data_IF_424848852618
#
_entry.id   IF_424848852618
#
_cell.length_a   1.000
_cell.length_b   1.000
_cell.length_c   1.000
_cell.angle_alpha   90.00
_cell.angle_beta   90.00
_cell.angle_gamma   90.00
#
_symmetry.space_group_name_H-M   'P 1'
#
loop_
_entity.id
_entity.type
_entity.pdbx_description
1 polymer ?
#
# COMPACT_ATOMS: atom_id res chain seq x y z
N UNK A 1 21.90 4.02 -4.61
CA UNK A 1 21.62 5.95 -3.91
C UNK A 1 21.03 6.21 -5.13
N UNK A 2 20.05 7.28 -4.47
CA UNK A 2 18.70 7.77 -5.31
C UNK A 2 19.27 8.96 -6.36
N UNK A 3 19.51 8.66 -7.53
CA UNK A 3 19.77 9.58 -8.55
C UNK A 3 18.96 11.00 -8.94
N UNK A 4 17.59 10.98 -8.48
CA UNK A 4 16.25 12.13 -8.68
C UNK A 4 16.69 12.03 -10.19
N UNK A 5 16.92 11.02 -11.17
CA UNK A 5 17.43 11.23 -12.28
C UNK A 5 17.20 9.95 -13.21
N UNK A 6 16.32 9.63 -14.29
CA UNK A 6 16.69 8.75 -15.07
C UNK A 6 17.60 8.23 -15.74
N UNK A 7 17.99 7.13 -15.65
CA UNK A 7 19.04 6.56 -16.14
C UNK A 7 19.30 5.80 -17.18
N UNK A 8 20.12 5.33 -17.85
CA UNK A 8 19.85 4.37 -18.90
C UNK A 8 20.24 3.33 -18.88
N UNK A 9 20.19 2.88 -17.58
CA UNK A 9 21.28 1.77 -17.19
C UNK A 9 20.12 0.42 -16.92
N UNK A 10 18.63 0.63 -17.10
CA UNK A 10 17.75 -0.42 -16.90
C UNK A 10 17.10 -0.93 -18.25
N UNK A 11 17.82 -0.64 -19.36
CA UNK A 11 17.06 -1.39 -20.74
C UNK A 11 17.31 -3.03 -20.61
N UNK A 12 16.42 -3.43 -21.51
CA UNK A 12 16.53 -5.24 -22.06
C UNK A 12 18.30 -5.79 -22.07
N UNK A 13 18.68 -4.96 -22.87
CA UNK A 13 20.31 -5.05 -23.28
C UNK A 13 21.28 -5.61 -21.98
N UNK A 14 20.98 -4.52 -20.94
CA UNK A 14 21.58 -4.58 -19.75
C UNK A 14 21.03 -5.67 -18.92
N UNK A 15 19.37 -5.96 -18.65
CA UNK A 15 19.02 -7.27 -18.18
C UNK A 15 20.01 -8.91 -19.07
N UNK A 16 20.02 -8.24 -19.79
CA UNK A 16 20.62 -9.60 -20.70
C UNK A 16 22.12 -9.88 -20.35
N UNK A 17 22.86 -8.50 -20.22
CA UNK A 17 24.38 -8.53 -19.72
C UNK A 17 24.63 -9.32 -18.15
N UNK A 18 23.30 -9.14 -17.70
CA UNK A 18 23.46 -9.68 -16.04
C UNK A 18 23.46 -11.02 -16.00
N UNK A 19 22.41 -11.44 -17.01
CA UNK A 19 21.88 -12.78 -16.87
C UNK A 19 23.05 -13.63 -17.14
N UNK A 20 23.10 -15.13 -16.31
CA UNK A 20 24.43 -16.34 -16.39
C UNK A 20 25.82 -15.46 -15.39
N UNK A 21 25.64 -13.91 -15.17
CA UNK A 21 27.31 -13.89 -14.74
C UNK A 21 27.49 -13.89 -13.29
N UNK A 22 28.03 -14.18 -12.93
CA UNK A 22 28.19 -14.13 -11.13
C UNK A 22 28.56 -12.49 -10.55
N UNK A 23 27.91 -12.55 -8.86
CA UNK A 23 28.21 -11.32 -8.71
C UNK A 23 29.23 -10.71 -8.71
N UNK A 24 30.44 -11.18 -8.06
CA UNK A 24 31.60 -10.69 -8.61
C UNK A 24 32.02 -10.25 -10.45
N UNK A 25 31.60 -10.31 -10.92
CA UNK A 25 32.22 -10.17 -12.50
C UNK A 25 31.61 -9.11 -13.14
N UNK A 26 31.02 -8.63 -12.18
CA UNK A 26 29.72 -7.47 -13.38
C UNK A 26 30.26 -6.02 -12.01
N UNK A 27 29.90 -5.16 -12.59
CA UNK A 27 29.46 -3.87 -12.13
C UNK A 27 28.55 -4.18 -10.91
N UNK A 28 28.51 -3.03 -9.50
CA UNK A 28 27.21 -3.58 -8.99
C UNK A 28 25.81 -2.81 -9.34
N UNK A 29 25.10 -3.75 -10.05
CA UNK A 29 23.73 -3.26 -10.15
C UNK A 29 22.36 -3.77 -9.23
N UNK A 30 21.48 -3.77 -9.21
CA UNK A 30 20.09 -4.08 -8.72
C UNK A 30 19.85 -5.50 -9.25
N UNK A 31 20.18 -5.54 -11.24
CA UNK A 31 20.33 -6.83 -11.62
C UNK A 31 20.98 -7.61 -11.13
N UNK A 32 22.39 -7.82 -10.70
CA UNK A 32 23.09 -8.80 -10.16
C UNK A 32 22.59 -9.51 -8.76
N UNK A 33 21.74 -8.63 -7.69
CA UNK A 33 21.40 -9.28 -6.64
C UNK A 33 20.00 -9.99 -7.01
N UNK A 34 19.35 -9.22 -8.30
CA UNK A 34 17.84 -10.27 -8.21
C UNK A 34 18.28 -11.52 -9.10
N UNK A 35 19.83 -11.73 -10.35
CA UNK A 35 20.30 -12.78 -10.28
C UNK A 35 20.91 -13.99 -10.08
N UNK A 36 21.67 -13.22 -8.42
CA UNK A 36 22.44 -14.11 -7.92
C UNK A 36 21.04 -15.06 -6.85
N UNK A 37 19.74 -14.10 -6.61
CA UNK A 37 19.22 -14.49 -5.96
C UNK A 37 17.82 -15.71 -6.91
N UNK A 38 17.98 -15.20 -8.08
CA UNK A 38 17.22 -16.63 -9.10
C UNK A 38 18.43 -17.85 -9.71
N UNK A 39 19.86 -17.29 -9.16
CA UNK A 39 20.49 -18.68 -9.50
C UNK A 39 20.48 -19.40 -8.17
N UNK A 40 20.41 -18.67 -6.87
CA UNK A 40 20.90 -19.15 -5.55
C UNK A 40 19.69 -20.38 -5.80
N UNK A 41 18.16 -19.75 -5.99
CA UNK A 41 16.96 -20.54 -5.90
C UNK A 41 17.02 -21.90 -6.72
N UNK A 42 17.59 -21.47 -8.48
CA UNK A 42 17.64 -22.39 -8.97
C UNK A 42 18.86 -23.93 -8.76
N UNK A 43 19.67 -23.11 -8.39
CA UNK A 43 20.71 -24.30 -7.57
C UNK A 43 20.33 -25.03 -6.37
N UNK A 44 19.70 -24.32 -5.41
CA UNK A 44 19.36 -25.17 -4.07
C UNK A 44 18.06 -25.28 -4.24
N UNK A 45 17.43 -25.08 -5.01
CA UNK A 45 15.59 -25.75 -4.99
C UNK A 45 15.54 -25.00 -3.62
N UNK A 46 15.73 -23.79 -2.73
CA UNK A 46 15.47 -23.26 -1.56
C UNK A 46 14.75 -21.44 -2.36
N UNK A 47 13.43 -21.06 -1.35
CA UNK A 47 12.83 -19.97 -1.48
C UNK A 47 13.90 -18.55 -0.96
N UNK A 48 13.69 -18.02 -1.82
CA UNK A 48 14.52 -17.00 -1.59
C UNK A 48 13.71 -15.20 -1.44
N UNK A 49 14.28 -14.34 -0.80
CA UNK A 49 13.84 -13.32 -0.09
C UNK A 49 14.74 -11.72 -1.07
N UNK A 50 14.20 -10.84 -2.08
CA UNK A 50 15.03 -9.64 -1.90
C UNK A 50 14.42 -8.51 -0.99
N UNK A 51 14.95 -8.08 0.29
CA UNK A 51 14.62 -7.42 0.99
C UNK A 51 15.13 -6.00 0.72
N UNK A 52 14.21 -4.74 0.56
CA UNK A 52 14.52 -3.59 0.21
C UNK A 52 14.48 -2.66 1.00
N UNK A 53 15.21 -2.29 2.10
CA UNK A 53 15.29 -1.31 3.44
C UNK A 53 15.56 0.17 3.15
N UNK A 54 15.33 1.06 4.19
CA UNK A 54 15.62 2.78 4.39
C UNK A 54 14.86 3.68 4.31
N UNK A 55 15.34 5.22 4.23
CA UNK A 55 14.47 5.80 4.44
C UNK A 55 13.36 5.79 3.73
N UNK A 56 12.21 6.80 3.92
CA UNK A 56 11.00 7.44 3.02
C UNK A 56 12.06 8.26 1.94
N UNK A 57 11.66 8.14 0.59
CA UNK A 57 12.52 8.53 -0.56
C UNK A 57 13.77 7.80 -1.16
N UNK A 58 14.29 6.72 -0.34
CA UNK A 58 15.47 6.21 -0.65
C UNK A 58 15.45 4.96 -2.14
N UNK A 59 14.64 4.87 -2.82
CA UNK A 59 14.46 4.52 -4.02
C UNK A 59 14.30 2.73 -3.82
N UNK A 60 13.40 2.55 -2.32
CA UNK A 60 12.63 1.07 -2.09
C UNK A 60 12.20 0.92 -2.72
N UNK A 61 11.12 1.31 -3.38
CA UNK A 61 9.92 0.91 -4.36
C UNK A 61 10.55 0.71 -5.52
N UNK A 62 11.24 1.51 -6.29
CA UNK A 62 12.26 1.49 -7.60
C UNK A 62 13.08 0.80 -7.39
N UNK A 63 13.87 0.22 -7.06
CA UNK A 63 14.47 -1.07 -6.77
C UNK A 63 13.47 -2.44 -6.94
N UNK A 64 12.30 -2.06 -5.97
CA UNK A 64 11.64 -3.69 -5.86
C UNK A 64 11.06 -3.50 -7.36
N UNK A 65 10.83 -2.94 -8.14
CA UNK A 65 10.04 -2.75 -9.33
C UNK A 65 11.53 -3.09 -10.40
N UNK A 66 12.42 -3.08 -10.63
CA UNK A 66 13.66 -3.45 -10.95
C UNK A 66 13.61 -4.81 -11.14
N UNK A 67 14.12 -5.29 -9.52
CA UNK A 67 14.26 -6.52 -9.36
C UNK A 67 13.35 -7.58 -9.71
N UNK A 68 11.78 -7.17 -9.50
CA UNK A 68 11.02 -7.79 -10.32
C UNK A 68 10.84 -8.24 -11.79
N UNK A 69 10.93 -6.72 -12.84
CA UNK A 69 11.78 -6.64 -13.74
C UNK A 69 12.44 -7.46 -14.86
N UNK A 70 13.43 -7.71 -13.68
CA UNK A 70 14.46 -8.42 -14.20
C UNK A 70 13.82 -9.85 -14.28
N UNK A 71 13.47 -10.56 -12.92
CA UNK A 71 12.68 -11.90 -13.05
C UNK A 71 11.83 -11.90 -14.04
N UNK A 72 10.83 -10.86 -14.42
CA UNK A 72 10.02 -11.55 -15.55
C UNK A 72 10.72 -11.66 -16.92
N UNK A 73 12.06 -10.80 -17.36
CA UNK A 73 12.05 -10.72 -18.41
C UNK A 73 13.06 -12.34 -18.97
N UNK A 74 13.67 -12.44 -17.42
CA UNK A 74 14.89 -14.02 -17.76
C UNK A 74 14.13 -15.41 -17.69
N UNK A 75 13.14 -14.90 -16.60
CA UNK A 75 12.30 -16.30 -16.33
C UNK A 75 11.02 -16.19 -17.18
N UNK A 76 11.04 -15.77 -18.15
CA UNK A 76 9.71 -15.45 -19.29
C UNK A 76 9.13 -17.07 -19.93
N UNK A 77 8.05 -17.47 -19.15
CA UNK A 77 7.19 -18.65 -19.56
C UNK A 77 7.51 -18.91 -21.13
N UNK A 78 7.66 -20.25 -21.86
CA UNK A 78 7.34 -20.37 -23.16
C UNK A 78 5.90 -20.25 -23.62
N UNK A 79 5.22 -19.91 -23.04
CA UNK A 79 3.68 -20.28 -23.21
C UNK A 79 2.79 -18.84 -23.60
N UNK A 80 2.11 -18.62 -24.42
CA UNK A 80 0.91 -16.96 -24.64
C UNK A 80 0.59 -16.61 -23.34
N UNK A 81 0.62 -16.91 -22.06
CA UNK A 81 -0.06 -16.54 -20.60
C UNK A 81 0.57 -15.03 -20.39
N UNK A 82 1.69 -14.64 -20.70
CA UNK A 82 2.09 -13.38 -20.21
C UNK A 82 1.93 -12.74 -19.20
N UNK A 83 2.34 -13.93 -18.16
CA UNK A 83 1.97 -13.97 -16.66
C UNK A 83 3.42 -12.69 -16.02
N UNK A 84 4.18 -13.11 -16.50
CA UNK A 84 4.93 -11.92 -16.12
C UNK A 84 4.57 -10.54 -16.23
N UNK A 85 3.31 -10.04 -17.54
CA UNK A 85 3.27 -8.65 -18.16
C UNK A 85 2.30 -8.30 -16.76
N UNK A 86 1.33 -9.38 -16.34
CA UNK A 86 0.17 -9.24 -15.30
C UNK A 86 1.16 -9.12 -13.79
N UNK A 87 2.17 -9.85 -13.23
CA UNK A 87 2.82 -9.40 -12.38
C UNK A 87 3.30 -8.57 -12.07
N UNK A 88 3.84 -7.47 -13.30
CA UNK A 88 4.34 -6.37 -13.06
C UNK A 88 3.29 -4.97 -13.27
N UNK A 89 2.01 -5.24 -13.86
CA UNK A 89 0.85 -4.84 -13.52
C UNK A 89 0.02 -4.52 -12.23
N UNK A 90 0.50 -5.75 -11.83
CA UNK A 90 0.31 -5.27 -9.92
C UNK A 90 0.66 -4.03 -9.48
N UNK A 91 1.65 -3.52 -9.87
CA UNK A 91 2.46 -2.49 -9.30
C UNK A 91 1.78 -0.90 -9.62
N UNK A 92 1.30 -0.64 -10.58
CA UNK A 92 0.81 0.57 -10.59
C UNK A 92 -0.77 1.33 -10.13
N UNK A 93 -1.38 -0.31 -10.22
CA UNK A 93 -2.60 -0.28 -9.06
C UNK A 93 -2.66 -0.08 -7.70
N UNK A 94 -1.22 -0.80 -7.24
CA UNK A 94 -1.44 -0.81 -6.13
C UNK A 94 -0.39 0.31 -5.51
N UNK A 95 0.55 1.30 -6.64
CA UNK A 95 0.65 2.79 -6.04
C UNK A 95 -0.58 3.66 -6.54
N UNK A 96 -1.69 3.33 -7.01
CA UNK A 96 -2.33 4.59 -7.44
C UNK A 96 -3.37 4.22 -6.02
N UNK A 97 -3.60 3.47 -5.16
CA UNK A 97 -4.83 2.74 -4.49
C UNK A 97 -3.85 2.96 -2.94
N UNK A 98 -2.56 3.18 -3.03
CA UNK A 98 -1.82 3.20 -1.48
C UNK A 98 -0.23 3.90 -1.71
N UNK A 99 -0.27 4.50 -3.14
CA UNK A 99 0.69 5.72 -2.64
C UNK A 99 -0.23 6.77 -2.17
N UNK A 100 0.89 8.13 -1.81
CA UNK A 100 0.41 9.18 -1.66
C UNK A 100 1.57 10.21 -1.30
N UNK A 101 1.48 11.71 -1.91
CA UNK A 101 3.02 12.69 -1.36
C UNK A 101 2.44 12.87 -0.33
N UNK A 102 3.86 12.79 0.23
CA UNK A 102 3.86 13.39 1.91
C UNK A 102 5.64 14.57 1.79
N UNK A 103 5.59 15.04 2.36
CA UNK A 103 6.82 16.20 2.40
C UNK A 103 8.12 15.70 2.42
N UNK A 104 8.29 14.48 2.51
CA UNK A 104 9.61 13.45 1.81
C UNK A 104 9.36 12.96 0.86
N UNK A 105 8.47 12.28 -0.14
CA UNK A 105 8.42 11.67 -1.18
C UNK A 105 7.00 11.94 -1.48
N UNK A 106 6.95 12.58 -2.86
CA UNK A 106 6.04 12.53 -3.94
C UNK A 106 5.14 11.88 -4.55
N UNK A 107 5.68 9.84 -4.31
CA UNK A 107 5.46 8.49 -4.31
C UNK A 107 5.35 7.93 -3.33
N UNK A 108 4.92 8.22 -2.07
CA UNK A 108 4.99 7.42 -0.83
C UNK A 108 4.25 6.49 -0.40
N UNK A 109 4.89 5.10 -1.27
CA UNK A 109 3.97 3.93 -0.55
C UNK A 109 3.43 4.09 0.98
N UNK A 110 2.04 4.06 1.44
CA UNK A 110 1.65 3.83 2.82
C UNK A 110 0.93 2.87 3.09
N UNK A 111 1.70 2.00 2.61
CA UNK A 111 1.12 0.48 3.02
C UNK A 111 2.70 -0.49 3.03
N UNK A 112 2.98 -1.66 3.52
CA UNK A 112 3.85 -2.84 3.31
C UNK A 112 3.63 -3.45 2.25
N UNK A 113 4.36 -4.04 1.46
CA UNK A 113 3.80 -4.75 0.48
C UNK A 113 5.18 -6.15 0.28
N UNK A 114 4.43 -7.38 0.45
CA UNK A 114 5.16 -8.30 0.12
C UNK A 114 4.98 -9.15 -1.13
N UNK A 115 5.67 -8.99 -2.26
CA UNK A 115 5.34 -10.20 -3.57
C UNK A 115 5.86 -11.50 -3.83
N UNK A 116 5.25 -11.99 -3.50
CA UNK A 116 5.47 -13.84 -3.72
C UNK A 116 5.79 -14.43 -5.19
N UNK A 117 7.19 -14.51 -6.00
CA UNK A 117 7.02 -14.32 -7.28
C UNK A 117 6.78 -16.14 -7.47
N UNK A 118 6.35 -16.83 -7.92
CA UNK A 118 6.20 -18.62 -7.88
C UNK A 118 6.74 -18.84 -9.36
N UNK A 119 7.24 -19.91 -8.97
CA UNK A 119 8.30 -20.68 -10.14
C UNK A 119 7.78 -21.58 -10.55
N UNK A 120 7.84 -22.50 -11.11
CA UNK A 120 7.69 -23.93 -11.31
C UNK A 120 9.00 -24.35 -11.56
N UNK A 121 9.20 -26.19 -11.87
CA UNK A 121 10.51 -26.83 -11.78
C UNK A 121 11.29 -26.51 -13.05
N UNK A 122 11.23 -26.17 -13.38
CA UNK A 122 11.77 -25.49 -15.16
C UNK A 122 12.28 -24.09 -14.36
N UNK A 123 12.15 -23.43 -13.37
CA UNK A 123 12.06 -22.22 -12.99
C UNK A 123 11.85 -20.60 -13.65
N UNK A 124 10.64 -21.04 -14.49
CA UNK A 124 9.83 -20.16 -15.48
C UNK A 124 8.39 -19.72 -14.26
N UNK A 125 8.23 -18.40 -14.25
CA UNK A 125 7.26 -17.77 -13.49
C UNK A 125 6.09 -18.39 -14.06
N UNK A 126 5.58 -18.85 -12.88
CA UNK A 126 3.99 -19.25 -12.97
C UNK A 126 2.98 -18.17 -12.50
N UNK A 127 3.05 -17.34 -11.68
CA UNK A 127 2.23 -16.52 -11.05
C UNK A 127 2.58 -15.48 -9.98
N UNK A 128 1.86 -15.26 -8.74
CA UNK A 128 2.52 -14.30 -8.08
C UNK A 128 1.34 -14.11 -6.59
N UNK A 129 1.46 -14.15 -5.89
CA UNK A 129 0.91 -13.74 -4.38
C UNK A 129 1.13 -12.11 -3.90
N UNK A 130 0.44 -11.85 -3.61
CA UNK A 130 0.74 -10.08 -2.82
C UNK A 130 0.05 -10.53 -1.03
N UNK A 131 1.09 -9.97 -0.38
CA UNK A 131 0.48 -9.68 1.19
C UNK A 131 0.67 -7.56 1.76
N UNK A 132 -0.28 -7.64 1.80
CA UNK A 132 -0.32 -6.24 2.55
C UNK A 132 -0.20 -5.99 3.91
N UNK A 133 0.18 -4.91 4.32
CA UNK A 133 0.26 -4.61 5.91
C UNK A 133 0.35 -3.16 5.64
N UNK A 134 -0.31 -3.15 7.18
CA UNK A 134 -0.57 -2.01 7.79
C UNK A 134 -0.94 -0.22 6.67
N UNK A 135 -1.73 -0.30 5.86
CA UNK A 135 -2.27 0.90 5.05
C UNK A 135 -2.94 2.02 6.07
N UNK A 136 -2.13 2.96 5.79
CA UNK A 136 -2.47 3.64 6.29
C UNK A 136 -3.60 4.80 6.38
N UNK A 137 -4.86 4.63 6.89
CA UNK A 137 -6.20 4.68 6.98
C UNK A 137 -6.46 6.11 7.21
N UNK A 138 -5.74 6.58 8.16
CA UNK A 138 -5.87 8.20 8.58
C UNK A 138 -5.65 9.08 7.20
N UNK A 139 -5.10 8.60 6.29
CA UNK A 139 -4.58 9.57 5.00
C UNK A 139 -6.25 9.76 3.89
N UNK A 140 -7.17 8.85 4.21
CA UNK A 140 -8.18 8.72 3.71
C UNK A 140 -8.72 10.03 4.02
N UNK A 141 -9.00 10.70 5.32
CA UNK A 141 -10.06 11.49 5.90
C UNK A 141 -8.92 13.06 6.39
N UNK A 142 -7.63 12.76 6.50
CA UNK A 142 -6.88 13.36 6.77
C UNK A 142 -5.45 13.81 6.30
N UNK A 143 -4.71 15.06 5.82
CA UNK A 143 -3.89 15.28 5.25
C UNK A 143 -3.14 16.31 5.68
N UNK A 144 -1.66 16.74 6.27
CA UNK A 144 -0.89 17.45 6.68
C UNK A 144 -1.11 18.82 5.57
N UNK A 145 -0.29 19.98 5.78
CA UNK A 145 0.40 20.65 4.62
C UNK A 145 1.07 19.92 3.61
N UNK A 146 0.86 20.62 2.60
CA UNK A 146 1.35 20.00 0.96
C UNK A 146 1.43 18.62 0.80
N UNK A 147 0.89 18.06 1.76
CA UNK A 147 0.20 16.74 1.31
C UNK A 147 -0.54 16.04 0.76
N UNK A 148 -0.54 14.71 0.35
CA UNK A 148 -2.04 14.74 -0.56
C UNK A 148 -2.78 13.27 -0.03
N UNK A 149 -3.99 13.23 -0.31
CA UNK A 149 -4.78 11.80 -0.08
C UNK A 149 -4.11 10.71 -1.19
N UNK A 150 -4.42 9.55 -0.98
CA UNK A 150 -4.41 8.56 -2.34
C UNK A 150 -3.95 9.19 -3.59
N UNK A 151 -3.24 8.54 -4.49
CA UNK A 151 -3.43 9.55 -5.87
C UNK A 151 -4.43 9.25 -6.52
N UNK A 152 -5.08 7.50 -6.70
CA UNK A 152 -6.35 7.41 -7.16
C UNK A 152 -7.33 8.36 -7.14
N UNK A 153 -7.24 9.18 -6.14
CA UNK A 153 -8.79 10.24 -6.15
C UNK A 153 -8.33 11.51 -6.88
N UNK A 154 -7.29 11.83 -7.25
CA UNK A 154 -7.01 13.06 -7.70
C UNK A 154 -6.84 12.40 -9.28
N UNK A 155 -6.33 11.08 -9.78
CA UNK A 155 -6.44 11.06 -11.11
C UNK A 155 -7.94 10.74 -11.14
N UNK A 156 -9.08 10.46 -10.10
CA UNK A 156 -10.67 10.46 -10.50
C UNK A 156 -10.81 11.74 -10.80
N UNK A 157 -10.50 12.96 -9.83
CA UNK A 157 -11.11 14.17 -9.82
C UNK A 157 -10.55 14.85 -11.27
N UNK A 158 -9.68 14.54 -11.56
CA UNK A 158 -8.84 15.14 -13.22
C UNK A 158 -9.60 14.70 -14.25
N UNK A 159 -10.05 13.35 -13.97
CA UNK A 159 -10.93 12.51 -15.00
C UNK A 159 -13.02 12.99 -14.93
N UNK A 160 -13.39 13.78 -13.87
CA UNK A 160 -14.45 14.30 -13.60
C UNK A 160 -15.52 14.60 -14.88
N UNK A 161 -14.84 15.38 -16.15
CA UNK A 161 -15.55 16.07 -16.99
C UNK A 161 -15.90 14.71 -18.23
N UNK A 162 -14.64 13.84 -17.92
CA UNK A 162 -14.95 12.71 -19.03
C UNK A 162 -16.59 11.95 -18.65
N UNK A 163 -16.99 11.37 -20.37
CA UNK A 163 -18.32 11.16 -20.00
C UNK A 163 -18.67 10.08 -19.26
N UNK A 164 -18.48 8.92 -19.72
CA UNK A 164 -17.88 7.31 -18.55
C UNK A 164 -17.85 8.07 -17.18
N UNK A 165 -17.30 9.45 -16.72
CA UNK A 165 -17.95 9.71 -14.90
C UNK A 165 -18.69 10.65 -14.88
N UNK A 166 -19.56 11.30 -15.78
CA UNK A 166 -20.29 12.17 -15.49
C UNK A 166 -21.68 11.77 -14.32
N UNK A 167 -21.80 10.40 -14.64
CA UNK A 167 -22.64 9.53 -13.04
C UNK A 167 -22.33 10.10 -11.55
N UNK A 168 -20.42 9.67 -11.74
CA UNK A 168 -20.08 10.07 -10.38
C UNK A 168 -20.37 11.46 -9.66
N UNK A 169 -20.83 12.91 -10.81
CA UNK A 169 -21.25 13.37 -9.86
C UNK A 169 -19.69 14.30 -9.48
N UNK A 170 -18.91 14.17 -9.60
CA UNK A 170 -17.43 14.58 -9.04
C UNK A 170 -17.18 16.05 -9.77
N UNK A 171 -16.36 16.74 -9.01
CA UNK A 171 -15.94 17.99 -9.73
C UNK A 171 -14.59 17.87 -9.49
N UNK A 172 -13.62 18.98 -9.72
CA UNK A 172 -11.96 18.97 -9.12
C UNK A 172 -11.50 18.59 -7.64
N UNK A 173 -10.73 18.16 -7.73
CA UNK A 173 -9.87 18.02 -6.35
C UNK A 173 -9.94 19.03 -4.90
N UNK A 174 -10.07 20.14 -5.35
CA UNK A 174 -10.60 21.39 -4.39
C UNK A 174 -11.89 21.28 -3.87
N UNK A 175 -12.66 20.58 -4.17
CA UNK A 175 -13.99 20.82 -3.55
C UNK A 175 -14.44 19.64 -2.71
N UNK A 176 -13.87 18.41 -2.78
CA UNK A 176 -13.97 17.56 -1.44
C UNK A 176 -13.33 17.90 -0.37
N UNK A 177 -13.31 17.93 0.61
CA UNK A 177 -12.70 17.75 2.36
C UNK A 177 -11.33 17.11 2.10
N UNK A 178 -11.92 16.13 1.59
CA UNK A 178 -10.92 14.53 1.75
C UNK A 178 -9.55 14.94 0.66
N UNK A 179 -9.81 15.76 0.10
CA UNK A 179 -8.53 16.09 -0.97
C UNK A 179 -7.93 17.52 -1.35
N UNK A 180 -8.44 18.36 -0.47
CA UNK A 180 -8.21 19.66 -0.40
C UNK A 180 -6.98 20.04 0.97
N UNK A 181 -6.91 19.06 1.94
CA UNK A 181 -6.79 19.77 3.05
C UNK A 181 -5.71 20.56 3.10
N UNK A 182 -4.48 19.52 2.56
CA UNK A 182 -3.36 19.55 2.18
C UNK A 182 -2.72 20.95 1.54
N UNK A 183 -3.99 21.64 1.13
CA UNK A 183 -3.49 23.25 0.17
C UNK A 183 -3.13 22.77 -1.11
N UNK A 184 -2.37 21.77 -1.89
CA UNK A 184 -1.98 21.78 -3.25
C UNK A 184 -2.39 20.11 -3.08
N UNK A 185 -3.39 20.27 -4.59
CA UNK A 185 -3.86 18.77 -5.27
C UNK A 185 -3.23 18.59 -6.18
N UNK A 186 -2.05 19.35 -6.42
CA UNK A 186 -1.02 18.88 -8.00
C UNK A 186 0.53 18.43 -7.34
N UNK A 187 0.88 17.48 -8.12
CA UNK A 187 2.33 17.21 -8.24
C UNK A 187 2.94 17.58 -8.96
N UNK A 188 4.06 18.77 -8.86
CA UNK A 188 5.17 18.66 -10.09
C UNK A 188 5.34 17.75 -10.73
N UNK A 189 5.62 17.82 -12.07
CA UNK A 189 6.22 16.72 -13.28
C UNK A 189 4.37 15.60 -13.44
N UNK A 190 3.62 15.68 -12.66
CA UNK A 190 2.53 14.17 -12.98
C UNK A 190 1.11 14.79 -13.45
N UNK A 191 0.94 14.46 -14.31
CA UNK A 191 -0.68 14.52 -15.12
C UNK A 191 -1.48 13.40 -14.30
N UNK A 192 -2.17 14.00 -13.16
CA UNK A 192 -3.15 12.88 -12.85
C UNK A 192 -4.44 12.49 -13.84
N UNK A 193 -4.20 13.17 -14.98
CA UNK A 193 -5.77 12.48 -15.89
C UNK A 193 -4.87 11.79 -16.71
N UNK A 194 -3.43 11.71 -17.40
CA UNK A 194 -2.74 10.85 -17.63
C UNK A 194 -2.48 9.71 -16.95
N UNK A 195 -2.51 9.87 -15.85
CA UNK A 195 -2.19 8.62 -14.82
C UNK A 195 -3.41 7.81 -14.84
N UNK A 196 -4.59 8.42 -14.58
CA UNK A 196 -6.15 7.26 -14.57
C UNK A 196 -5.67 6.53 -15.95
N UNK A 197 -5.32 7.53 -17.21
CA UNK A 197 -5.70 6.35 -18.54
C UNK A 197 -4.96 4.90 -18.12
N UNK A 198 -3.48 5.90 -17.95
CA UNK A 198 -2.48 4.11 -17.09
C UNK A 198 -3.31 3.16 -16.17
N UNK A 199 -3.91 3.80 -15.57
CA UNK A 199 -4.61 3.16 -14.13
C UNK A 199 -5.58 2.17 -14.82
N UNK A 200 -6.47 3.05 -15.30
CA UNK A 200 -7.60 1.84 -16.46
C UNK A 200 -6.75 0.71 -17.82
N UNK A 201 -6.08 1.29 -18.70
CA UNK A 201 -5.30 0.55 -18.80
C UNK A 201 -4.41 -0.86 -18.36
N UNK A 202 -3.90 -0.81 -16.58
CA UNK A 202 -3.12 -1.36 -15.90
C UNK A 202 -4.54 -2.59 -15.48
N UNK A 203 -5.49 -1.56 -15.51
CA UNK A 203 -6.54 -2.94 -14.64
C UNK A 203 -6.93 -3.50 -15.71
N UNK A 204 -7.33 -2.99 -16.81
CA UNK A 204 -7.35 -3.83 -18.14
C UNK A 204 -6.44 -5.25 -18.26
N UNK A 205 -5.42 -4.79 -18.42
CA UNK A 205 -3.78 -5.90 -18.53
C UNK A 205 -3.97 -7.43 -17.56
N UNK A 206 -4.71 -6.83 -16.14
CA UNK A 206 -4.75 -7.49 -15.38
C UNK A 206 -6.53 -8.56 -15.26
N UNK A 207 -7.09 -8.28 -16.36
CA UNK A 207 -8.33 -8.68 -17.07
C UNK A 207 -9.97 -8.50 -16.05
N UNK A 208 -9.12 -7.14 -15.64
CA UNK A 208 -10.39 -6.62 -14.78
C UNK A 208 -11.33 -5.41 -16.28
N UNK A 209 -12.32 -5.85 -16.23
CA UNK A 209 -13.51 -5.42 -17.39
C UNK A 209 -14.03 -4.13 -16.60
N UNK A 210 -14.72 -3.28 -17.25
CA UNK A 210 -14.87 -2.20 -17.22
C UNK A 210 -16.16 -1.74 -16.08
N UNK A 211 -16.80 -2.52 -16.48
CA UNK A 211 -17.80 -2.86 -14.87
C UNK A 211 -17.07 -2.95 -13.42
N UNK A 212 -16.10 -3.88 -13.49
CA UNK A 212 -15.14 -3.99 -12.07
C UNK A 212 -14.38 -2.30 -11.74
N UNK A 213 -13.99 -2.25 -12.91
CA UNK A 213 -13.20 -0.76 -13.26
C UNK A 213 -14.11 0.04 -11.85
N UNK A 214 -15.66 0.58 -13.33
CA UNK A 214 -16.72 1.48 -12.28
C UNK A 214 -16.92 1.35 -10.70
N UNK A 215 -16.97 -0.05 -10.75
CA UNK A 215 -17.79 -0.16 -9.65
C UNK A 215 -16.51 -0.16 -8.23
N UNK A 216 -15.34 -0.17 -8.32
CA UNK A 216 -14.54 0.68 -7.94
C UNK A 216 -14.58 2.11 -8.03
N UNK A 217 -14.62 2.68 -8.81
CA UNK A 217 -14.45 4.19 -8.79
C UNK A 217 -15.68 5.05 -8.48
N UNK A 218 -17.20 4.12 -8.43
CA UNK A 218 -18.26 4.40 -7.51
C UNK A 218 -17.87 4.14 -6.44
N UNK A 219 -17.10 3.17 -5.47
CA UNK A 219 -16.92 3.37 -3.82
C UNK A 219 -15.89 4.58 -3.69
N UNK A 220 -14.70 5.24 -4.48
CA UNK A 220 -13.92 5.83 -4.24
C UNK A 220 -14.95 7.39 -4.68
N UNK A 221 -15.62 7.25 -5.64
CA UNK A 221 -16.30 8.69 -5.63
C UNK A 221 -17.48 9.06 -4.31
N UNK A 222 -18.24 8.01 -4.04
CA UNK A 222 -18.82 8.11 -2.21
C UNK A 222 -17.69 8.41 -1.46
N UNK A 223 -16.90 7.93 -1.22
CA UNK A 223 -15.91 8.41 0.01
C UNK A 223 -16.11 9.74 -0.14
N UNK A 224 -15.34 10.59 -1.68
CA UNK A 224 -15.40 11.65 -1.50
C UNK A 224 -16.51 12.74 -1.24
N UNK A 225 -17.69 12.10 -1.63
CA UNK A 225 -19.11 12.82 -1.38
C UNK A 225 -19.41 12.80 0.07
N UNK A 226 -19.26 11.69 0.83
CA UNK A 226 -19.39 11.38 2.19
C UNK A 226 -18.77 12.49 3.07
N UNK A 227 -17.15 12.75 2.58
CA UNK A 227 -16.60 13.80 3.38
C UNK A 227 -17.27 15.05 3.12
N UNK A 228 -18.16 15.45 2.02
CA UNK A 228 -18.45 16.94 2.17
C UNK A 228 -19.97 16.55 2.58
N UNK A 229 -20.48 15.53 3.34
CA UNK A 229 -21.90 15.50 3.93
C UNK A 229 -21.93 16.56 4.91
N UNK A 230 -22.78 17.74 5.23
CA UNK A 230 -22.94 18.53 6.12
C UNK A 230 -23.73 18.25 7.15
N UNK A 231 -22.60 18.50 8.54
CA UNK A 231 -23.16 17.82 10.05
C UNK A 231 -23.44 18.85 10.59
N UNK A 232 -24.43 19.31 11.00
CA UNK A 232 -24.68 20.58 11.86
C UNK A 232 -25.12 20.41 13.38
N UNK A 233 -24.34 21.48 14.35
CA UNK A 233 -24.75 21.20 15.44
C UNK A 233 -26.53 21.18 16.13
N UNK A 234 -27.01 20.17 16.55
CA UNK A 234 -28.43 21.16 17.14
C UNK A 234 -28.13 21.13 18.79
N UNK A 235 -27.54 22.39 19.30
CA UNK A 235 -27.58 23.19 20.50
C UNK A 235 -25.89 22.54 20.92
N UNK A 236 -25.55 21.90 21.89
CA UNK A 236 -24.17 21.16 22.65
C UNK A 236 -24.22 20.19 22.47
N UNK A 237 -24.85 19.14 22.63
CA UNK A 237 -25.52 17.69 22.96
C UNK A 237 -25.85 16.54 21.48
N UNK A 238 -26.07 17.89 20.62
CA UNK A 238 -26.98 16.89 19.35
C UNK A 238 -26.31 17.55 17.56
N UNK A 239 -26.41 16.65 16.99
CA UNK A 239 -26.05 16.77 15.69
C UNK A 239 -26.97 16.05 14.93
N UNK A 240 -27.43 16.89 13.41
CA UNK A 240 -28.36 17.03 12.52
C UNK A 240 -27.69 17.04 10.85
N UNK A 241 -27.84 15.81 10.30
CA UNK A 241 -27.39 15.70 8.59
C UNK A 241 -29.11 16.06 7.84
N UNK A 242 -29.49 16.76 6.79
CA UNK A 242 -30.55 17.24 6.07
C UNK A 242 -30.41 15.93 5.22
N UNK A 243 -31.88 15.45 5.01
CA UNK A 243 -31.60 14.52 3.68
C UNK A 243 -32.11 14.50 2.63
N UNK A 244 -31.84 16.22 2.27
CA UNK A 244 -31.98 16.92 1.26
C UNK A 244 -30.35 17.37 1.42
N UNK A 245 -29.19 17.39 1.43
CA UNK A 245 -27.49 17.35 1.31
C UNK A 245 -27.69 16.78 0.07
N UNK A 246 -26.98 18.01 -1.08
CA UNK A 246 -26.49 17.27 -2.46
C UNK A 246 -25.37 16.43 -2.21
N UNK A 247 -24.37 16.09 -1.11
CA UNK A 247 -23.69 14.99 -1.20
C UNK A 247 -23.76 13.83 -0.90
N UNK A 248 -24.79 13.56 0.44
CA UNK A 248 -25.35 12.91 1.13
C UNK A 248 -26.21 11.91 -0.10
N UNK A 249 -27.51 12.22 -1.15
CA UNK A 249 -27.92 12.00 -1.81
C UNK A 249 -26.59 11.37 -2.90
N UNK A 250 -25.85 12.00 -3.33
CA UNK A 250 -24.92 11.40 -4.23
C UNK A 250 -24.25 10.02 -3.52
N UNK A 251 -23.91 10.41 -2.51
CA UNK A 251 -23.31 8.96 -1.82
C UNK A 251 -24.15 8.21 -1.59
N UNK A 252 -25.37 8.33 -1.23
CA UNK A 252 -26.86 7.12 -1.38
C UNK A 252 -27.14 6.39 -2.58
N UNK A 253 -26.68 7.25 -3.65
CA UNK A 253 -27.25 6.92 -5.32
C UNK A 253 -26.17 5.43 -5.20
N UNK A 254 -25.01 6.09 -4.90
CA UNK A 254 -23.50 5.75 -5.69
C UNK A 254 -23.54 4.20 -5.11
N UNK A 255 -24.11 4.17 -3.37
CA UNK A 255 -23.85 2.87 -2.43
C UNK A 255 -25.55 1.90 -2.88
N UNK A 256 -26.69 2.83 -3.48
CA UNK A 256 -27.67 1.98 -3.08
C UNK A 256 -27.96 2.13 -1.59
N UNK A 257 -28.16 3.11 -1.04
CA UNK A 257 -28.54 3.13 0.43
C UNK A 257 -29.72 4.40 0.34
N UNK A 258 -30.36 4.13 1.91
CA UNK A 258 -31.73 5.30 1.96
C UNK A 258 -31.04 6.19 2.33
N UNK A 259 -31.42 7.49 2.14
CA UNK A 259 -30.71 8.75 2.81
C UNK A 259 -31.43 9.53 4.28
N UNK A 260 -32.38 8.82 4.77
CA UNK A 260 -32.87 8.90 6.29
C UNK A 260 -32.41 8.21 6.81
N UNK A 261 -32.08 6.85 6.29
CA UNK A 261 -31.29 6.29 7.54
C UNK A 261 -29.61 6.53 7.57
N UNK A 262 -29.32 6.87 6.49
CA UNK A 262 -27.66 7.09 6.92
C UNK A 262 -27.92 8.57 7.56
N UNK A 263 -28.32 9.77 7.29
CA UNK A 263 -28.67 10.68 7.82
C UNK A 263 -28.80 10.59 10.11
N UNK A 264 -30.12 9.73 10.05
CA UNK A 264 -30.16 9.38 11.04
C UNK A 264 -29.35 8.48 12.20
N UNK A 265 -28.57 7.71 11.58
CA UNK A 265 -27.17 6.95 11.77
C UNK A 265 -26.04 7.58 11.95
N UNK A 266 -25.33 8.68 11.26
CA UNK A 266 -24.37 9.40 11.06
C UNK A 266 -24.88 10.31 12.41
N UNK A 267 -25.77 10.46 13.14
CA UNK A 267 -26.11 11.38 13.85
C UNK A 267 -26.52 10.80 15.06
N UNK A 268 -26.44 9.63 15.36
CA UNK A 268 -27.43 8.98 16.50
C UNK A 268 -26.66 7.40 16.80
N UNK A 269 -26.10 6.94 17.85
CA UNK A 269 -25.56 5.57 18.06
C UNK A 269 -26.33 4.99 18.84
N UNK A 270 -26.58 3.37 18.46
CA UNK A 270 -27.44 2.32 18.93
C UNK A 270 -26.66 2.09 20.32
N UNK A 271 -27.09 1.48 21.62
CA UNK A 271 -26.90 1.21 22.53
C UNK A 271 -27.21 -0.05 23.12
N UNK A 272 -27.36 -1.42 23.34
CA UNK A 272 -27.68 -2.52 23.58
C UNK A 272 -27.49 -2.90 24.49
N UNK A 273 -28.27 -3.12 25.82
CA UNK A 273 -27.90 -4.14 26.85
C UNK A 273 -28.97 -4.72 26.89
N UNK A 274 -28.79 -5.50 28.37
CA UNK A 274 -29.41 -7.29 28.29
C UNK A 274 -30.75 -6.67 28.42
N UNK A 275 -31.46 -5.90 28.71
CA UNK A 275 -32.80 -5.32 29.12
C UNK A 275 -33.06 -4.55 27.73
N UNK A 276 -32.64 -3.39 27.37
CA UNK A 276 -33.36 -2.60 26.05
C UNK A 276 -32.48 -2.04 25.01
N UNK A 277 -32.82 -1.86 24.54
CA UNK A 277 -32.10 -0.39 22.84
C UNK A 277 -31.97 0.46 22.86
N UNK A 278 -31.37 1.41 23.63
CA UNK A 278 -31.20 2.72 23.48
C UNK A 278 -30.98 3.38 22.75
N UNK A 279 -30.88 4.57 21.65
CA UNK A 279 -31.06 5.79 20.80
C UNK A 279 -30.59 6.56 21.32
N UNK A 280 -29.24 7.08 21.63
CA UNK A 280 -28.86 8.41 21.62
C UNK A 280 -27.93 8.98 20.87
N UNK A 281 -28.28 10.13 20.80
CA UNK A 281 -27.88 11.42 20.02
C UNK A 281 -26.44 11.68 20.14
N UNK A 282 -25.56 11.68 19.30
CA UNK A 282 -24.17 12.30 18.84
C UNK A 282 -23.64 13.77 18.54
N UNK A 283 -23.19 14.52 19.42
CA UNK A 283 -22.51 15.77 19.21
C UNK A 283 -21.65 15.80 17.90
N UNK A 284 -21.51 16.61 17.35
CA UNK A 284 -21.16 17.27 16.33
C UNK A 284 -19.79 16.66 15.69
N UNK A 285 -18.67 17.05 16.69
CA UNK A 285 -17.54 16.12 16.81
C UNK A 285 -17.58 14.64 16.66
N UNK A 286 -18.33 13.81 18.04
CA UNK A 286 -18.93 12.06 17.82
C UNK A 286 -19.03 12.31 15.72
N UNK A 287 -19.78 12.85 15.54
CA UNK A 287 -20.96 12.74 14.31
C UNK A 287 -19.69 12.86 13.05
N UNK A 288 -18.94 13.68 13.16
CA UNK A 288 -17.92 13.94 11.96
C UNK A 288 -16.80 12.82 12.13
N UNK A 289 -16.42 12.16 13.62
CA UNK A 289 -15.70 11.13 13.97
C UNK A 289 -15.99 9.67 13.27
N UNK A 290 -17.35 9.43 13.47
CA UNK A 290 -17.68 8.38 12.99
C UNK A 290 -18.40 8.54 11.53
N UNK A 291 -18.60 9.96 11.05
CA UNK A 291 -18.39 9.63 9.42
C UNK A 291 -17.16 9.41 8.58
N UNK A 292 -16.08 9.92 9.41
CA UNK A 292 -14.91 9.75 8.64
C UNK A 292 -14.44 8.24 9.11
N UNK A 293 -14.31 7.54 10.46
CA UNK A 293 -14.29 6.27 10.41
C UNK A 293 -15.12 5.06 9.67
N UNK A 294 -16.34 5.44 9.17
CA UNK A 294 -16.82 5.26 7.96
C UNK A 294 -16.17 5.12 6.74
N UNK A 295 -15.80 6.41 6.26
CA UNK A 295 -15.11 6.05 5.08
C UNK A 295 -13.55 5.55 5.42
N UNK A 296 -13.48 6.01 5.99
CA UNK A 296 -11.95 4.90 6.61
C UNK A 296 -12.00 3.20 6.06
N UNK A 297 -13.01 3.07 6.62
CA UNK A 297 -13.62 1.66 7.01
C UNK A 297 -13.80 1.24 5.35
N UNK A 298 -14.54 1.73 4.69
CA UNK A 298 -14.95 1.51 3.18
C UNK A 298 -13.67 1.79 2.58
N UNK A 299 -12.76 2.71 2.54
CA UNK A 299 -11.80 2.50 1.96
C UNK A 299 -10.42 1.40 1.94
N UNK A 300 -10.18 0.96 3.38
CA UNK A 300 -9.46 -0.04 3.59
C UNK A 300 -10.34 -1.57 3.39
N UNK A 301 -11.70 -1.33 3.17
CA UNK A 301 -12.09 -2.70 2.39
C UNK A 301 -12.15 -2.69 0.73
N UNK A 302 -11.86 -1.53 0.17
CA UNK A 302 -11.87 -1.56 -1.16
C UNK A 302 -10.25 -1.86 -1.59
N UNK A 303 -9.61 -1.13 -1.19
CA UNK A 303 -7.76 -1.76 -0.68
C UNK A 303 -7.88 -3.10 -0.95
N UNK A 304 -8.29 -3.95 -0.12
CA UNK A 304 -8.32 -5.15 0.68
C UNK A 304 -8.93 -6.25 -0.31
N UNK A 305 -10.33 -5.73 -1.04
CA UNK A 305 -10.83 -5.99 -1.86
C UNK A 305 -9.63 -6.13 -3.69
N UNK A 306 -8.83 -4.98 -3.90
CA UNK A 306 -8.46 -4.83 -4.76
C UNK A 306 -7.73 -5.78 -4.87
N UNK A 307 -6.72 -5.71 -4.00
CA UNK A 307 -5.38 -6.69 -3.54
C UNK A 307 -5.64 -8.23 -3.60
N UNK A 308 -6.72 -8.67 -3.31
CA UNK A 308 -7.78 -9.96 -3.22
C UNK A 308 -7.83 -10.57 -4.83
N UNK A 309 -8.37 -9.60 -5.47
CA UNK A 309 -8.74 -9.57 -7.06
C UNK A 309 -7.61 -9.40 -7.72
N UNK A 310 -6.62 -9.18 -7.31
CA UNK A 310 -5.18 -8.77 -8.07
C UNK A 310 -4.57 -10.38 -7.78
N UNK A 311 -4.48 -10.86 -6.77
CA UNK A 311 -4.19 -12.16 -6.29
C UNK A 311 -4.50 -13.23 -7.42
N UNK A 312 -6.30 -13.02 -7.24
CA UNK A 312 -7.17 -14.06 -8.45
C UNK A 312 -6.27 -13.84 -9.39
N UNK A 313 -6.11 -12.87 -10.35
CA UNK A 313 -5.77 -12.93 -11.56
C UNK A 313 -4.41 -13.25 -11.62
N UNK A 314 -3.26 -13.43 -10.68
CA UNK A 314 -2.52 -13.62 -10.53
C UNK A 314 -1.96 -15.22 -10.01
N UNK A 315 -3.51 -15.71 -10.19
CA UNK A 315 -3.32 -17.39 -9.68
C UNK A 315 -2.78 -18.27 -10.95
N UNK A 316 -2.21 -19.43 -10.37
CA UNK A 316 -1.69 -20.34 -11.35
C UNK A 316 -2.40 -22.12 -11.21
N UNK A 317 -2.52 -22.78 -11.92
CA UNK A 317 -2.74 -23.85 -12.19
C UNK A 317 -1.41 -24.48 -12.07
N UNK A 318 -1.35 -25.32 -10.76
CA UNK A 318 -0.21 -26.75 -10.35
C UNK A 318 -0.20 -26.14 -8.80
N UNK A 319 1.37 -27.02 -8.43
CA UNK A 319 2.49 -26.21 -7.35
C UNK A 319 3.62 -25.58 -7.45
N UNK A 320 3.44 -24.11 -6.97
CA UNK A 320 4.52 -23.93 -6.75
C UNK A 320 5.91 -24.76 -6.07
N UNK A 321 6.77 -24.62 -7.43
CA UNK A 321 8.29 -25.81 -7.14
C UNK A 321 8.98 -24.49 -5.72
N UNK A 322 9.05 -23.36 -6.11
CA UNK A 322 10.00 -22.49 -5.18
C UNK A 322 9.37 -20.87 -5.71
N UNK A 323 9.52 -19.83 -4.80
CA UNK A 323 9.57 -18.16 -4.83
C UNK A 323 10.57 -17.56 -4.38
N UNK A 324 10.59 -16.25 -5.36
CA UNK A 324 10.91 -15.41 -5.14
C UNK A 324 10.46 -14.11 -4.42
N UNK A 325 10.42 -13.83 -2.78
CA UNK A 325 9.46 -12.80 -2.11
C UNK A 325 10.75 -11.52 -2.17
N UNK A 326 9.45 -10.55 -2.98
CA UNK A 326 10.05 -8.70 -3.04
C UNK A 326 9.70 -8.13 -1.57
N UNK A 327 10.20 -7.84 -1.01
CA UNK A 327 9.55 -7.09 0.10
C UNK A 327 9.69 -5.67 -0.09
N UNK A 328 8.93 -4.70 -0.40
CA UNK A 328 8.46 -3.44 0.00
C UNK A 328 7.98 -2.74 0.49
N UNK A 329 8.41 -2.11 2.01
CA UNK A 329 7.90 -1.74 3.29
C UNK A 329 7.83 -0.09 3.06
N UNK A 330 6.87 0.51 3.79
CA UNK A 330 7.52 1.96 3.81
C UNK A 330 9.04 1.78 5.26
N UNK A 331 9.48 3.02 4.35
CA UNK A 331 10.71 3.22 5.02
C UNK A 331 10.38 3.86 6.74
N UNK A 332 11.82 4.14 7.13
CA UNK A 332 11.53 4.80 8.61
C UNK A 332 11.04 6.08 8.25
N UNK A 333 10.69 7.00 9.14
CA UNK A 333 10.05 8.15 8.88
C UNK A 333 9.94 9.22 10.42
N UNK A 334 10.39 10.07 10.43
CA UNK A 334 9.67 11.40 11.63
C UNK A 334 9.57 12.58 10.71
N UNK A 335 8.63 13.30 11.49
CA UNK A 335 7.66 14.23 11.43
C UNK A 335 7.87 15.57 12.37
N UNK A 336 7.35 16.85 12.12
CA UNK A 336 7.65 17.69 13.65
C UNK A 336 6.12 17.11 14.27
N UNK A 337 5.18 16.22 13.77
CA UNK A 337 4.46 15.39 14.35
C UNK A 337 4.16 14.29 14.20
N UNK A 338 4.47 13.21 14.66
CA UNK A 338 4.32 11.91 14.77
C UNK A 338 3.16 11.47 15.85
N UNK A 339 2.61 10.83 14.71
CA UNK A 339 1.48 9.84 15.53
C UNK A 339 1.25 8.32 15.84
N UNK A 340 0.71 7.74 15.76
CA UNK A 340 0.65 5.93 15.70
C UNK A 340 0.77 5.69 14.17
N UNK A 341 0.40 5.75 13.35
CA UNK A 341 1.27 5.70 11.88
C UNK A 341 2.71 5.35 12.07
N UNK A 342 3.19 6.71 12.46
CA UNK A 342 4.70 6.59 12.44
C UNK A 342 5.55 5.40 13.63
N UNK A 343 4.98 5.33 14.92
CA UNK A 343 4.90 4.28 15.59
C UNK A 343 5.23 3.00 15.16
N UNK A 344 3.79 2.43 13.84
CA UNK A 344 3.80 1.57 13.57
C UNK A 344 4.73 1.18 12.39
N UNK A 345 4.89 2.37 11.91
CA UNK A 345 5.74 1.94 11.09
C UNK A 345 7.20 2.00 11.17
N UNK A 346 7.81 2.71 12.02
CA UNK A 346 9.06 2.52 12.91
C UNK A 346 9.56 1.21 12.90
N UNK A 347 8.64 0.33 14.00
CA UNK A 347 8.64 -0.20 14.87
C UNK A 347 8.52 -1.77 13.78
N UNK A 348 7.90 -1.30 12.36
CA UNK A 348 8.18 -2.78 11.33
C UNK A 348 9.52 -2.10 11.02
N UNK A 349 9.82 -1.15 10.90
CA UNK A 349 11.34 -1.37 10.24
C UNK A 349 12.28 -1.79 11.48
N UNK A 350 12.46 -1.49 12.78
CA UNK A 350 13.04 -2.42 13.81
C UNK A 350 13.14 -3.69 13.98
N UNK A 351 11.68 -4.42 13.55
CA UNK A 351 11.65 -6.04 13.07
C UNK A 351 12.49 -6.27 11.81
N UNK A 352 12.44 -5.60 10.78
CA UNK A 352 13.76 -5.65 9.45
C UNK A 352 15.12 -5.68 9.43
N UNK A 353 15.16 -4.98 10.51
CA UNK A 353 16.66 -4.92 11.21
C UNK A 353 17.13 -5.63 11.95
N UNK A 354 16.23 -6.22 12.79
CA UNK A 354 16.45 -7.54 13.66
C UNK A 354 16.97 -8.48 12.92
N UNK A 355 15.98 -9.30 11.56
CA UNK A 355 16.07 -10.26 10.91
C UNK A 355 17.23 -9.94 9.92
N UNK A 356 17.93 -8.60 9.97
CA UNK A 356 18.91 -7.94 8.91
C UNK A 356 20.38 -8.43 9.49
N UNK A 357 20.57 -7.61 11.10
CA UNK A 357 21.21 -8.14 12.14
C UNK A 357 21.44 -9.96 12.40
N UNK A 358 20.10 -10.74 13.02
CA UNK A 358 20.38 -12.26 12.74
C UNK A 358 20.78 -12.58 11.32
N UNK A 359 20.60 -12.81 11.08
CA UNK A 359 21.49 -13.08 9.39
C UNK A 359 22.80 -12.49 8.82
N UNK A 360 22.85 -11.64 9.31
CA UNK A 360 24.06 -11.10 8.78
C UNK A 360 25.48 -11.47 9.50
N UNK A 361 25.09 -11.56 10.86
CA UNK A 361 26.21 -11.63 12.06
C UNK A 361 25.73 -12.55 13.02
N UNK A 362 24.68 -12.61 13.51
CA UNK A 362 24.44 -13.75 13.83
C UNK A 362 24.44 -15.36 13.59
N UNK A 363 23.82 -15.70 12.55
CA UNK A 363 23.72 -16.78 11.93
C UNK A 363 25.05 -17.34 11.26
N UNK A 364 26.12 -16.19 10.42
CA UNK A 364 27.34 -16.08 10.17
C UNK A 364 28.30 -16.38 10.88
N UNK A 365 28.14 -15.79 11.80
CA UNK A 365 28.84 -16.21 13.23
C UNK A 365 29.04 -18.05 13.45
N UNK A 366 27.50 -17.93 13.95
CA UNK A 366 27.62 -19.69 14.23
C UNK A 366 27.54 -20.70 13.46
N UNK A 367 27.77 -20.18 12.26
CA UNK A 367 28.84 -21.31 11.15
C UNK A 367 30.01 -21.62 11.29
N UNK A 368 30.83 -20.22 11.75
CA UNK A 368 32.31 -20.36 11.69
C UNK A 368 32.40 -21.17 13.01
N UNK A 369 32.11 -20.57 14.02
CA UNK A 369 31.92 -21.35 15.53
C UNK A 369 31.87 -23.08 15.24
N UNK A 370 30.92 -23.55 14.04
CA UNK A 370 30.36 -24.69 14.26
C UNK A 370 31.61 -25.34 13.70
N UNK A 371 31.89 -24.43 12.18
CA UNK A 371 33.25 -25.33 11.36
C UNK A 371 34.77 -24.88 12.16
N UNK A 372 34.62 -24.86 13.08
CA UNK A 372 35.98 -24.58 14.03
C UNK A 372 37.05 -23.71 13.67
N UNK A 373 36.14 -22.76 12.96
CA UNK A 373 37.39 -21.47 12.15
C UNK A 373 37.73 -20.59 13.38
N UNK A 374 38.82 -19.64 13.55
CA UNK A 374 38.87 -18.94 14.29
C UNK A 374 38.65 -17.69 13.84
N UNK A 375 37.49 -17.23 14.65
CA UNK A 375 36.73 -16.01 14.00
C UNK A 375 36.97 -14.75 15.81
N UNK A 376 37.00 -13.70 14.98
CA UNK A 376 37.04 -12.69 16.22
C UNK A 376 35.14 -12.38 15.61
N UNK A 377 34.68 -12.38 16.78
CA UNK A 377 32.97 -12.00 17.06
C UNK A 377 33.25 -10.07 17.03
N UNK A 378 32.40 -10.03 15.57
CA UNK A 378 32.16 -8.73 15.03
C UNK A 378 30.92 -7.91 16.06
N UNK A 379 31.14 -7.07 16.66
CA UNK A 379 30.29 -6.26 17.76
C UNK A 379 28.98 -5.55 16.65
N UNK A 380 28.56 -5.78 16.95
CA UNK A 380 26.98 -5.16 16.42
C UNK A 380 25.91 -4.58 17.13
N UNK A 381 24.97 -3.42 16.58
CA UNK A 381 23.77 -2.80 17.27
C UNK A 381 22.72 -3.98 17.38
N UNK A 382 22.71 -4.71 18.82
CA UNK A 382 21.38 -5.30 18.76
C UNK A 382 20.54 -4.20 19.40
N UNK A 383 19.39 -4.33 18.32
CA UNK A 383 17.77 -3.74 18.78
C UNK A 383 16.96 -4.45 19.40
N UNK A 384 16.96 -5.38 19.57
CA UNK A 384 16.24 -6.48 20.87
C UNK A 384 15.45 -5.60 21.79
N UNK A 385 16.47 -4.66 22.34
CA UNK A 385 15.63 -3.78 23.81
C UNK A 385 14.76 -3.05 23.26
N UNK A 386 14.72 -2.13 22.06
CA UNK A 386 13.91 -1.43 22.02
C UNK A 386 12.42 -1.98 21.50
N UNK A 387 12.54 -3.21 20.89
CA UNK A 387 12.07 -4.39 19.63
C UNK A 387 10.34 -4.68 21.47
N UNK A 388 11.35 -4.96 22.22
CA UNK A 388 11.12 -5.21 23.88
C UNK A 388 10.03 -4.31 24.33
N UNK A 389 10.96 -3.02 24.27
CA UNK A 389 10.24 -1.95 25.03
C UNK A 389 8.40 -1.65 24.02
N UNK A 390 8.51 -1.96 22.65
CA UNK A 390 7.13 -1.85 22.29
C UNK A 390 5.96 -3.30 21.94
N UNK A 391 6.82 -4.53 21.64
CA UNK A 391 6.31 -5.55 21.55
C UNK A 391 5.92 -6.51 23.00
N UNK A 392 6.82 -6.48 23.86
CA UNK A 392 6.70 -7.47 25.22
C UNK A 392 5.95 -6.49 26.11
N UNK A 393 5.58 -8.21 27.10
CA UNK A 393 4.81 -7.77 28.10
C UNK A 393 5.12 -6.56 28.76
N UNK A 394 3.94 -6.12 29.29
CA UNK A 394 4.21 -4.21 29.59
C UNK A 394 4.80 -3.45 28.71
N UNK A 395 4.84 -4.07 27.28
CA UNK A 395 5.32 -2.94 26.42
C UNK A 395 4.30 -1.72 25.96
N UNK A 396 4.79 -1.24 25.46
CA UNK A 396 3.97 -0.03 24.83
C UNK A 396 2.61 -0.47 24.30
N UNK A 397 2.52 -1.31 23.04
CA UNK A 397 1.50 -1.93 22.45
C UNK A 397 0.83 -2.32 24.00
N UNK A 398 1.18 -3.16 24.53
CA UNK A 398 0.41 -4.11 25.29
C UNK A 398 -0.88 -3.17 26.59
N UNK A 399 0.44 -2.04 26.91
CA UNK A 399 -0.34 -1.13 28.06
C UNK A 399 -1.23 -0.33 26.84
N UNK A 400 -1.36 0.06 25.82
CA UNK A 400 -2.16 0.83 24.48
C UNK A 400 -3.31 -0.24 24.84
N UNK A 401 -3.35 -1.30 24.57
CA UNK A 401 -4.55 -2.17 24.47
C UNK A 401 -4.78 -2.51 25.91
N UNK A 402 -4.68 -2.36 26.92
CA UNK A 402 -4.98 -1.97 27.94
C UNK A 402 -5.87 -1.17 28.81
N UNK A 403 -5.39 -0.05 28.09
CA UNK A 403 -5.87 1.67 28.24
C UNK A 403 -7.34 1.58 27.20
N UNK A 404 -7.36 0.77 25.96
CA UNK A 404 -8.37 0.79 25.47
C UNK A 404 -9.77 0.04 25.09
N UNK A 405 -9.44 -0.90 26.80
CA UNK A 405 -10.73 -1.99 27.31
C UNK A 405 -11.54 -1.08 28.49
#
# INVERSE_FOLDING_TARGET
MNPYKQLPIYGDAIIHAYSGQNMGDMDPHIFAVAEEAYKQMARNNRNQSIIVSGESGAGKTVSARYAMRYFATVSKSGSNAHVEDKVLASNPITEAVGNAKTTRNDNSSRFGKYTEISFDEQNQIIGANMRTYLLEKSRVVFQSENERNYHIFYQLCASAQQSEFKHLKLGSAEEFNYTRMGGNTVIEGVNDRAEMVETQKTFALLGFKEDFQMDVFKILAAILHLGNVQITAVGNERSSVSEDDSHLKVFCELLGLESGRVAQWLCNRKIVTSSETVVKPMTRPQAVNARDALAKKIYAHLFDFIVERINQALQFSGKQHTFIGVLDIYGFETFDVNSFEQFCINYANEKLQQQFNMHVFKLEQEEYVKEDIPWTLIDFYDNQPVIDLIEAKMGILELLDEECL
#
